data_IF_088362102131
#
_entry.id   IF_088362102131
#
_cell.length_a   1.000
_cell.length_b   1.000
_cell.length_c   1.000
_cell.angle_alpha   90.00
_cell.angle_beta   90.00
_cell.angle_gamma   90.00
#
_symmetry.space_group_name_H-M   'P 1'
#
loop_
_entity.id
_entity.type
_entity.pdbx_description
1 polymer ?
2 non-polymer ?
3 non-polymer ?
4 water ?
#
# COMPACT_ATOMS: atom_id res chain seq x y z
N UNK A 12 -1.51 23.30 -19.38
CA UNK A 12 -1.65 23.64 -17.93
C UNK A 12 -0.55 22.96 -17.09
N UNK A 13 -0.70 21.66 -16.77
CA UNK A 13 0.37 20.95 -16.04
C UNK A 13 1.63 20.87 -16.88
N UNK A 14 1.46 20.91 -18.18
CA UNK A 14 2.61 20.82 -19.05
C UNK A 14 3.48 22.09 -18.97
N UNK A 15 2.90 23.23 -18.52
CA UNK A 15 3.63 24.52 -18.56
C UNK A 15 3.57 25.45 -17.34
N UNK A 16 2.75 25.19 -16.33
CA UNK A 16 2.51 26.18 -15.28
C UNK A 16 3.52 26.02 -14.15
N UNK A 17 4.22 27.08 -13.80
CA UNK A 17 5.29 27.00 -12.81
C UNK A 17 4.76 26.63 -11.42
N UNK A 18 3.65 27.26 -11.00
CA UNK A 18 3.15 27.00 -9.65
C UNK A 18 2.69 25.56 -9.46
N UNK A 19 2.04 24.99 -10.48
CA UNK A 19 1.66 23.57 -10.43
C UNK A 19 2.89 22.67 -10.21
N UNK A 20 3.94 22.90 -11.02
CA UNK A 20 5.17 22.16 -10.88
C UNK A 20 5.80 22.35 -9.50
N UNK A 21 5.97 23.62 -9.07
CA UNK A 21 6.68 23.94 -7.82
C UNK A 21 5.92 23.34 -6.61
N UNK A 22 4.59 23.47 -6.60
CA UNK A 22 3.78 23.01 -5.48
C UNK A 22 3.68 21.49 -5.43
N UNK A 23 3.69 20.82 -6.56
CA UNK A 23 3.76 19.35 -6.57
C UNK A 23 5.06 18.88 -5.90
N UNK A 24 6.18 19.50 -6.22
CA UNK A 24 7.47 19.13 -5.59
C UNK A 24 7.46 19.47 -4.12
N UNK A 25 6.97 20.66 -3.82
CA UNK A 25 6.93 21.09 -2.42
C UNK A 25 6.03 20.20 -1.55
N UNK A 26 4.84 19.86 -2.05
CA UNK A 26 3.94 19.06 -1.28
C UNK A 26 4.40 17.60 -1.12
N UNK A 27 5.18 17.10 -2.06
CA UNK A 27 5.86 15.80 -1.87
C UNK A 27 6.79 15.88 -0.67
N UNK A 28 7.55 16.98 -0.54
CA UNK A 28 8.44 17.10 0.61
C UNK A 28 7.65 17.18 1.92
N UNK A 29 6.58 17.96 1.93
CA UNK A 29 5.77 18.07 3.13
C UNK A 29 5.19 16.66 3.52
N UNK A 30 4.69 15.94 2.52
CA UNK A 30 4.05 14.64 2.76
C UNK A 30 5.11 13.67 3.32
N UNK A 31 6.30 13.71 2.78
CA UNK A 31 7.37 12.83 3.26
C UNK A 31 7.78 13.18 4.69
N UNK A 32 7.82 14.47 5.03
CA UNK A 32 8.18 14.90 6.40
C UNK A 32 7.06 14.49 7.37
N UNK A 33 5.82 14.66 6.96
CA UNK A 33 4.70 14.21 7.81
C UNK A 33 4.70 12.67 8.00
N UNK A 34 5.04 11.92 6.97
CA UNK A 34 5.13 10.48 7.11
C UNK A 34 6.23 10.09 8.08
N UNK A 35 7.40 10.70 7.96
CA UNK A 35 8.48 10.41 8.91
C UNK A 35 8.03 10.69 10.35
N UNK A 36 7.32 11.78 10.56
CA UNK A 36 6.80 12.10 11.91
C UNK A 36 5.83 11.04 12.39
N UNK A 37 4.97 10.58 11.49
CA UNK A 37 4.03 9.53 11.84
C UNK A 37 4.74 8.23 12.19
N UNK A 38 5.78 7.89 11.43
CA UNK A 38 6.57 6.68 11.67
C UNK A 38 7.26 6.77 13.07
N UNK A 39 7.86 7.91 13.35
CA UNK A 39 8.64 8.11 14.57
C UNK A 39 7.69 8.02 15.78
N UNK A 40 6.50 8.60 15.62
CA UNK A 40 5.50 8.57 16.67
C UNK A 40 4.90 7.16 16.86
N UNK A 41 4.78 6.39 15.78
CA UNK A 41 4.29 5.01 15.92
C UNK A 41 5.26 4.18 16.78
N UNK A 42 6.54 4.33 16.51
CA UNK A 42 7.61 3.65 17.27
C UNK A 42 7.45 3.96 18.77
N UNK A 43 7.29 5.23 19.11
CA UNK A 43 7.09 5.64 20.50
C UNK A 43 5.80 5.10 21.07
N UNK A 44 4.69 5.10 20.32
CA UNK A 44 3.43 4.55 20.79
C UNK A 44 3.51 3.06 21.02
N UNK A 46 6.25 1.32 21.65
CA UNK A 46 7.10 1.19 22.84
C UNK A 46 6.31 1.47 24.14
N UNK A 47 5.50 2.53 24.16
CA UNK A 47 4.57 2.77 25.29
C UNK A 47 3.60 1.65 25.65
N UNK A 48 3.09 0.94 24.65
CA UNK A 48 2.11 -0.11 24.92
C UNK A 48 2.81 -1.45 25.15
N UNK A 49 3.90 -1.70 24.46
CA UNK A 49 4.47 -3.04 24.45
C UNK A 49 5.91 -3.13 24.97
N UNK A 50 6.53 -2.00 25.29
CA UNK A 50 7.98 -1.97 25.53
C UNK A 50 8.78 -2.27 24.25
N UNK A 51 10.06 -2.54 24.38
CA UNK A 51 10.90 -2.95 23.25
C UNK A 51 10.69 -4.46 22.96
N UNK A 52 9.44 -4.81 22.59
CA UNK A 52 8.98 -6.24 22.45
C UNK A 52 9.87 -6.92 21.42
N UNK A 53 10.24 -8.18 21.66
CA UNK A 53 11.23 -8.84 20.79
C UNK A 53 10.67 -8.86 19.35
N UNK A 54 11.45 -8.29 18.43
CA UNK A 54 11.15 -8.31 17.01
C UNK A 54 10.23 -7.22 16.50
N UNK A 55 9.61 -6.48 17.41
CA UNK A 55 8.55 -5.57 17.03
C UNK A 55 9.06 -4.42 16.24
N UNK A 57 11.93 -4.08 14.71
CA UNK A 57 12.54 -4.54 13.46
C UNK A 57 11.48 -4.87 12.41
N UNK A 58 10.35 -5.44 12.85
CA UNK A 58 9.24 -5.75 11.92
C UNK A 58 8.63 -4.50 11.35
N UNK A 59 8.49 -3.47 12.18
CA UNK A 59 7.95 -2.18 11.73
C UNK A 59 8.90 -1.54 10.72
N UNK A 60 10.20 -1.58 11.01
CA UNK A 60 11.19 -1.05 10.08
C UNK A 60 11.25 -1.84 8.77
N UNK A 61 11.17 -3.17 8.83
CA UNK A 61 11.18 -4.01 7.63
C UNK A 61 9.97 -3.70 6.73
N UNK A 62 8.79 -3.61 7.34
CA UNK A 62 7.55 -3.29 6.61
C UNK A 62 7.67 -1.94 5.91
N UNK A 63 8.19 -0.94 6.61
CA UNK A 63 8.29 0.39 6.03
C UNK A 63 9.27 0.41 4.85
N UNK A 64 10.33 -0.38 4.95
CA UNK A 64 11.25 -0.55 3.83
C UNK A 64 10.60 -1.14 2.59
N UNK A 65 9.85 -2.22 2.75
CA UNK A 65 9.14 -2.81 1.65
C UNK A 65 8.11 -1.78 1.10
N UNK A 66 7.44 -1.06 1.98
CA UNK A 66 6.46 -0.05 1.57
C UNK A 66 7.09 0.97 0.61
N UNK A 67 8.30 1.39 0.93
CA UNK A 67 8.96 2.41 0.09
C UNK A 67 9.26 1.82 -1.29
N UNK A 68 9.60 0.52 -1.34
CA UNK A 68 9.78 -0.15 -2.62
C UNK A 68 8.48 -0.22 -3.39
N UNK A 69 7.38 -0.55 -2.69
CA UNK A 69 6.06 -0.57 -3.34
C UNK A 69 5.65 0.80 -3.89
N UNK A 70 5.88 1.81 -3.09
CA UNK A 70 5.54 3.19 -3.46
C UNK A 70 6.16 3.51 -4.83
N UNK A 71 7.43 3.22 -4.99
CA UNK A 71 8.14 3.50 -6.24
C UNK A 71 7.64 2.63 -7.39
N UNK A 72 7.42 1.33 -7.13
CA UNK A 72 6.88 0.44 -8.14
C UNK A 72 5.50 0.92 -8.62
N UNK A 73 4.60 1.27 -7.69
CA UNK A 73 3.29 1.78 -8.06
C UNK A 73 3.38 3.11 -8.81
N UNK A 74 4.26 4.00 -8.40
CA UNK A 74 4.35 5.31 -9.06
C UNK A 74 4.88 5.11 -10.51
N UNK A 75 5.72 4.08 -10.74
CA UNK A 75 6.14 3.77 -12.11
C UNK A 75 4.97 3.33 -12.98
N UNK A 76 4.01 2.59 -12.42
CA UNK A 76 2.77 2.27 -13.16
C UNK A 76 1.94 3.51 -13.38
N UNK A 77 1.66 4.27 -12.30
CA UNK A 77 0.76 5.39 -12.44
C UNK A 77 1.25 6.41 -13.47
N UNK A 78 2.57 6.59 -13.59
CA UNK A 78 3.16 7.56 -14.49
C UNK A 78 3.60 6.98 -15.85
N UNK A 79 3.16 5.76 -16.14
CA UNK A 79 3.69 5.04 -17.28
C UNK A 79 3.48 5.78 -18.62
N UNK A 80 2.43 6.59 -18.73
CA UNK A 80 2.06 7.23 -20.01
C UNK A 80 2.80 8.55 -20.14
N UNK A 81 3.49 8.98 -19.10
CA UNK A 81 4.19 10.26 -19.16
C UNK A 81 5.64 10.00 -19.50
N UNK A 82 6.29 11.03 -20.01
CA UNK A 82 7.67 10.97 -20.43
C UNK A 82 8.57 11.29 -19.25
N UNK A 83 9.43 10.34 -18.83
CA UNK A 83 10.33 10.63 -17.71
C UNK A 83 11.06 11.94 -17.82
N UNK A 84 11.00 12.74 -16.76
CA UNK A 84 11.66 14.04 -16.75
C UNK A 84 10.81 15.22 -17.19
N UNK A 85 9.66 14.97 -17.84
CA UNK A 85 8.85 16.04 -18.34
C UNK A 85 8.13 16.73 -17.16
N UNK A 86 7.65 17.93 -17.40
CA UNK A 86 6.87 18.65 -16.39
C UNK A 86 5.72 17.76 -15.89
N UNK A 87 4.95 17.17 -16.83
CA UNK A 87 3.79 16.37 -16.55
C UNK A 87 4.16 15.13 -15.76
N UNK A 88 5.30 14.53 -16.10
CA UNK A 88 5.79 13.38 -15.41
C UNK A 88 6.20 13.71 -13.98
N UNK A 89 6.94 14.79 -13.84
CA UNK A 89 7.37 15.19 -12.48
C UNK A 89 6.17 15.53 -11.56
N UNK A 90 5.20 16.26 -12.08
CA UNK A 90 4.00 16.60 -11.33
C UNK A 90 3.24 15.30 -10.95
N UNK A 91 3.08 14.39 -11.91
CA UNK A 91 2.37 13.13 -11.65
C UNK A 91 3.10 12.26 -10.62
N UNK A 92 4.41 12.18 -10.79
CA UNK A 92 5.28 11.40 -9.91
C UNK A 92 5.20 11.95 -8.51
N UNK A 93 5.41 13.25 -8.38
CA UNK A 93 5.38 13.92 -7.10
C UNK A 93 4.01 13.85 -6.41
N UNK A 94 2.92 13.95 -7.16
CA UNK A 94 1.56 13.81 -6.61
C UNK A 94 1.31 12.38 -6.12
N UNK A 95 1.80 11.41 -6.87
CA UNK A 95 1.67 10.01 -6.49
C UNK A 95 2.43 9.75 -5.18
N UNK A 96 3.65 10.24 -5.09
CA UNK A 96 4.49 10.05 -3.90
C UNK A 96 3.78 10.69 -2.72
N UNK A 97 3.25 11.91 -2.91
CA UNK A 97 2.59 12.62 -1.82
C UNK A 97 1.36 11.85 -1.35
N UNK A 98 0.50 11.43 -2.27
CA UNK A 98 -0.72 10.72 -1.93
C UNK A 98 -0.42 9.38 -1.25
N UNK A 99 0.54 8.65 -1.77
CA UNK A 99 0.91 7.38 -1.19
C UNK A 99 1.48 7.55 0.21
N UNK A 100 2.26 8.61 0.38
CA UNK A 100 2.87 8.92 1.66
C UNK A 100 1.79 9.31 2.68
N UNK A 101 0.79 10.09 2.24
CA UNK A 101 -0.32 10.49 3.13
C UNK A 101 -1.08 9.28 3.59
N UNK A 102 -1.38 8.36 2.67
CA UNK A 102 -2.11 7.16 3.02
C UNK A 102 -1.30 6.28 4.00
N UNK A 103 0.02 6.18 3.79
CA UNK A 103 0.88 5.40 4.71
C UNK A 103 0.92 6.05 6.07
N UNK A 104 0.95 7.37 6.12
CA UNK A 104 0.99 8.08 7.37
C UNK A 104 -0.28 7.80 8.16
N UNK A 105 -1.44 7.83 7.47
CA UNK A 105 -2.69 7.51 8.13
C UNK A 105 -2.69 6.07 8.68
N UNK A 106 -2.22 5.13 7.90
CA UNK A 106 -2.14 3.77 8.35
C UNK A 106 -1.24 3.62 9.60
N UNK A 107 -0.08 4.26 9.62
CA UNK A 107 0.84 4.15 10.77
C UNK A 107 0.23 4.79 12.02
N UNK A 108 -0.44 5.92 11.86
CA UNK A 108 -1.19 6.51 12.97
C UNK A 108 -2.23 5.53 13.51
N UNK A 109 -2.93 4.85 12.61
CA UNK A 109 -3.99 3.92 13.01
C UNK A 109 -3.45 2.70 13.77
N UNK A 110 -2.24 2.27 13.44
CA UNK A 110 -1.61 1.12 14.08
C UNK A 110 -1.25 1.39 15.52
N UNK A 111 -0.87 2.62 15.86
CA UNK A 111 -0.48 2.93 17.19
C UNK A 111 -1.66 2.87 18.11
N UNK A 112 -2.86 3.10 17.54
CA UNK A 112 -4.11 3.09 18.31
C UNK A 112 -4.80 1.73 18.41
N UNK A 113 -4.24 0.68 17.79
CA UNK A 113 -4.80 -0.66 18.00
C UNK A 113 -4.41 -1.06 19.45
N UNK A 114 -5.42 -1.20 20.33
CA UNK A 114 -5.20 -1.35 21.80
C UNK A 114 -4.92 -2.80 22.22
N UNK B 16 -14.69 -19.93 18.69
CA UNK B 16 -15.73 -20.50 17.78
C UNK B 16 -15.12 -20.99 16.47
N UNK B 17 -15.60 -22.17 16.11
CA UNK B 17 -15.38 -22.74 14.80
C UNK B 17 -15.87 -21.77 13.72
N UNK B 18 -16.98 -21.07 13.99
CA UNK B 18 -17.58 -20.13 13.01
C UNK B 18 -16.77 -18.85 12.80
N UNK B 19 -16.25 -18.24 13.85
CA UNK B 19 -15.33 -17.13 13.70
C UNK B 19 -14.14 -17.57 12.84
N UNK B 20 -13.57 -18.74 13.16
CA UNK B 20 -12.43 -19.25 12.43
C UNK B 20 -12.78 -19.48 10.95
N UNK B 21 -13.87 -20.19 10.68
CA UNK B 21 -14.29 -20.50 9.32
C UNK B 21 -14.61 -19.23 8.52
N UNK B 22 -15.33 -18.27 9.12
CA UNK B 22 -15.67 -17.04 8.38
C UNK B 22 -14.47 -16.17 8.11
N UNK B 23 -13.53 -16.07 9.05
CA UNK B 23 -12.33 -15.26 8.80
C UNK B 23 -11.57 -15.85 7.60
N UNK B 24 -11.43 -17.18 7.55
CA UNK B 24 -10.78 -17.87 6.44
C UNK B 24 -11.53 -17.71 5.12
N UNK B 25 -12.85 -17.84 5.18
CA UNK B 25 -13.67 -17.69 3.99
C UNK B 25 -13.65 -16.29 3.43
N UNK B 26 -13.74 -15.30 4.32
CA UNK B 26 -13.72 -13.94 3.86
C UNK B 26 -12.33 -13.52 3.31
N UNK B 27 -11.26 -14.10 3.83
CA UNK B 27 -9.97 -13.92 3.20
C UNK B 27 -10.00 -14.49 1.76
N UNK B 28 -10.55 -15.69 1.57
CA UNK B 28 -10.65 -16.27 0.25
C UNK B 28 -11.46 -15.37 -0.67
N UNK B 29 -12.59 -14.86 -0.19
CA UNK B 29 -13.41 -13.99 -1.04
C UNK B 29 -12.62 -12.74 -1.43
N UNK B 30 -11.96 -12.11 -0.45
CA UNK B 30 -11.20 -10.91 -0.74
C UNK B 30 -10.10 -11.16 -1.77
N UNK B 31 -9.43 -12.31 -1.68
CA UNK B 31 -8.38 -12.64 -2.64
C UNK B 31 -8.92 -12.93 -4.03
N UNK B 32 -10.11 -13.51 -4.11
CA UNK B 32 -10.76 -13.71 -5.43
C UNK B 32 -11.12 -12.40 -6.05
N UNK B 33 -11.64 -11.46 -5.27
CA UNK B 33 -11.99 -10.17 -5.82
C UNK B 33 -10.73 -9.37 -6.24
N UNK B 34 -9.66 -9.52 -5.46
CA UNK B 34 -8.41 -8.88 -5.82
C UNK B 34 -7.88 -9.45 -7.14
N UNK B 35 -7.92 -10.78 -7.28
CA UNK B 35 -7.44 -11.38 -8.51
C UNK B 35 -8.26 -10.87 -9.73
N UNK B 36 -9.57 -10.78 -9.56
CA UNK B 36 -10.43 -10.24 -10.61
C UNK B 36 -10.09 -8.79 -10.91
N UNK B 37 -9.83 -7.98 -9.87
CA UNK B 37 -9.43 -6.58 -10.09
C UNK B 37 -8.11 -6.50 -10.85
N UNK B 38 -7.18 -7.35 -10.48
CA UNK B 38 -5.88 -7.42 -11.15
C UNK B 38 -6.07 -7.81 -12.63
N UNK B 39 -6.83 -8.88 -12.89
CA UNK B 39 -7.05 -9.35 -14.26
C UNK B 39 -7.76 -8.32 -15.12
N UNK B 40 -8.75 -7.63 -14.55
CA UNK B 40 -9.46 -6.59 -15.30
C UNK B 40 -8.59 -5.38 -15.54
N UNK B 41 -7.72 -5.02 -14.59
CA UNK B 41 -6.74 -3.96 -14.83
C UNK B 41 -5.86 -4.28 -16.02
N UNK B 42 -5.31 -5.49 -16.07
CA UNK B 42 -4.48 -5.95 -17.20
C UNK B 42 -5.26 -5.79 -18.52
N UNK B 43 -6.52 -6.20 -18.54
CA UNK B 43 -7.31 -6.08 -19.76
C UNK B 43 -7.53 -4.62 -20.14
N UNK B 44 -7.84 -3.75 -19.15
CA UNK B 44 -8.04 -2.33 -19.42
C UNK B 44 -6.79 -1.71 -19.99
N UNK B 46 -4.18 -3.18 -21.53
CA UNK B 46 -3.98 -3.66 -22.92
C UNK B 46 -4.92 -3.00 -23.92
N UNK B 47 -6.20 -2.90 -23.55
CA UNK B 47 -7.17 -2.19 -24.38
C UNK B 47 -6.72 -0.76 -24.69
N UNK B 48 -6.25 -0.04 -23.68
CA UNK B 48 -5.92 1.38 -23.84
C UNK B 48 -4.52 1.61 -24.42
N UNK B 49 -3.57 0.74 -24.10
CA UNK B 49 -2.16 1.02 -24.45
C UNK B 49 -1.46 -0.06 -25.27
N UNK B 50 -2.14 -1.17 -25.55
CA UNK B 50 -1.58 -2.23 -26.39
C UNK B 50 -0.42 -2.91 -25.70
N UNK B 51 0.54 -3.40 -26.46
CA UNK B 51 1.76 -4.03 -25.92
C UNK B 51 2.77 -2.92 -25.60
N UNK B 52 2.41 -1.95 -24.76
CA UNK B 52 3.32 -0.87 -24.42
C UNK B 52 4.53 -1.46 -23.70
N UNK B 53 5.72 -1.07 -24.11
CA UNK B 53 6.95 -1.70 -23.56
C UNK B 53 6.99 -1.54 -22.04
N UNK B 54 7.19 -2.64 -21.32
CA UNK B 54 7.36 -2.58 -19.85
C UNK B 54 6.11 -2.50 -18.98
N UNK B 55 4.94 -2.32 -19.60
CA UNK B 55 3.75 -1.94 -18.84
C UNK B 55 3.25 -3.15 -18.04
N UNK B 57 4.89 -5.77 -17.23
CA UNK B 57 5.95 -6.11 -16.28
C UNK B 57 5.99 -5.20 -15.08
N UNK B 58 5.79 -3.91 -15.27
CA UNK B 58 5.68 -2.99 -14.13
C UNK B 58 4.49 -3.32 -13.23
N UNK B 59 3.35 -3.67 -13.81
CA UNK B 59 2.17 -3.97 -13.01
C UNK B 59 2.38 -5.26 -12.22
N UNK B 60 2.98 -6.25 -12.89
CA UNK B 60 3.27 -7.52 -12.22
C UNK B 60 4.28 -7.34 -11.08
N UNK B 61 5.33 -6.59 -11.34
CA UNK B 61 6.37 -6.34 -10.36
C UNK B 61 5.80 -5.63 -9.15
N UNK B 62 4.97 -4.60 -9.39
CA UNK B 62 4.36 -3.87 -8.27
C UNK B 62 3.50 -4.77 -7.43
N UNK B 63 2.71 -5.64 -8.07
CA UNK B 63 1.83 -6.49 -7.30
C UNK B 63 2.65 -7.49 -6.47
N UNK B 64 3.80 -7.94 -6.99
CA UNK B 64 4.69 -8.84 -6.23
C UNK B 64 5.24 -8.15 -4.97
N UNK B 65 5.71 -6.93 -5.13
CA UNK B 65 6.19 -6.14 -3.97
C UNK B 65 5.04 -5.91 -2.99
N UNK B 66 3.85 -5.64 -3.52
CA UNK B 66 2.67 -5.50 -2.65
C UNK B 66 2.42 -6.72 -1.82
N UNK B 67 2.57 -7.92 -2.38
CA UNK B 67 2.26 -9.09 -1.58
C UNK B 67 3.33 -9.21 -0.47
N UNK B 68 4.54 -8.78 -0.75
CA UNK B 68 5.58 -8.77 0.31
C UNK B 68 5.25 -7.76 1.42
N UNK B 69 4.74 -6.58 1.05
CA UNK B 69 4.34 -5.59 2.05
C UNK B 69 3.17 -6.14 2.86
N UNK B 70 2.21 -6.77 2.19
CA UNK B 70 1.07 -7.34 2.88
C UNK B 70 1.53 -8.26 3.97
N UNK B 71 2.44 -9.19 3.67
CA UNK B 71 2.86 -10.10 4.71
C UNK B 71 3.66 -9.39 5.81
N UNK B 72 4.44 -8.39 5.46
CA UNK B 72 5.26 -7.67 6.45
C UNK B 72 4.34 -6.88 7.37
N UNK B 73 3.33 -6.22 6.80
CA UNK B 73 2.39 -5.45 7.64
C UNK B 73 1.52 -6.34 8.49
N UNK B 74 1.10 -7.50 7.96
CA UNK B 74 0.32 -8.43 8.76
C UNK B 74 1.13 -9.01 9.93
N UNK B 75 2.44 -9.17 9.77
CA UNK B 75 3.31 -9.64 10.86
C UNK B 75 3.36 -8.60 11.98
N UNK B 76 3.35 -7.33 11.62
CA UNK B 76 3.25 -6.23 12.62
C UNK B 76 1.87 -6.28 13.28
N UNK B 77 0.78 -6.30 12.49
CA UNK B 77 -0.56 -6.24 13.06
C UNK B 77 -0.88 -7.40 13.99
N UNK B 78 -0.37 -8.59 13.73
CA UNK B 78 -0.63 -9.74 14.54
C UNK B 78 0.43 -9.98 15.63
N UNK B 79 1.29 -9.00 15.87
CA UNK B 79 2.43 -9.20 16.80
C UNK B 79 2.01 -9.63 18.20
N UNK B 80 0.83 -9.24 18.67
CA UNK B 80 0.45 -9.59 20.03
C UNK B 80 -0.14 -10.99 20.15
N UNK B 81 -0.33 -11.71 19.05
CA UNK B 81 -0.90 -13.04 19.10
C UNK B 81 0.18 -14.13 19.01
N UNK B 82 -0.13 -15.35 19.48
CA UNK B 82 0.82 -16.46 19.46
C UNK B 82 0.75 -17.19 18.12
N UNK B 83 1.87 -17.20 17.38
CA UNK B 83 1.80 -17.82 16.06
C UNK B 83 1.39 -19.28 16.16
N UNK B 84 0.64 -19.75 15.17
CA UNK B 84 0.09 -21.10 15.20
C UNK B 84 -1.19 -21.30 15.97
N UNK B 85 -1.58 -20.30 16.78
CA UNK B 85 -2.82 -20.34 17.53
C UNK B 85 -4.00 -20.02 16.65
N UNK B 86 -5.19 -20.48 17.06
CA UNK B 86 -6.40 -20.19 16.31
C UNK B 86 -6.65 -18.66 16.27
N UNK B 87 -6.43 -17.99 17.40
CA UNK B 87 -6.57 -16.53 17.50
C UNK B 87 -5.65 -15.77 16.54
N UNK B 88 -4.38 -16.16 16.48
CA UNK B 88 -3.42 -15.59 15.53
C UNK B 88 -3.92 -15.77 14.08
N UNK B 89 -4.38 -16.98 13.76
CA UNK B 89 -4.80 -17.24 12.38
C UNK B 89 -6.04 -16.43 11.97
N UNK B 90 -6.99 -16.29 12.89
CA UNK B 90 -8.16 -15.38 12.66
C UNK B 90 -7.69 -13.95 12.39
N UNK B 91 -6.76 -13.46 13.21
CA UNK B 91 -6.25 -12.10 13.11
C UNK B 91 -5.46 -11.94 11.82
N UNK B 92 -4.68 -12.97 11.46
CA UNK B 92 -3.90 -12.96 10.23
C UNK B 92 -4.85 -12.90 9.02
N UNK B 93 -5.84 -13.77 8.99
CA UNK B 93 -6.80 -13.80 7.88
C UNK B 93 -7.56 -12.47 7.72
N UNK B 94 -7.99 -11.91 8.85
CA UNK B 94 -8.68 -10.62 8.84
C UNK B 94 -7.80 -9.51 8.25
N UNK B 95 -6.55 -9.45 8.66
CA UNK B 95 -5.60 -8.47 8.13
C UNK B 95 -5.40 -8.66 6.64
N UNK B 96 -5.16 -9.91 6.22
CA UNK B 96 -4.96 -10.19 4.79
C UNK B 96 -6.20 -9.78 3.98
N UNK B 97 -7.39 -10.11 4.50
CA UNK B 97 -8.60 -9.74 3.80
C UNK B 97 -8.75 -8.23 3.61
N UNK B 98 -8.50 -7.46 4.68
CA UNK B 98 -8.63 -6.02 4.59
C UNK B 98 -7.58 -5.41 3.68
N UNK B 99 -6.35 -5.85 3.81
CA UNK B 99 -5.28 -5.42 2.90
C UNK B 99 -5.59 -5.72 1.43
N UNK B 100 -6.15 -6.90 1.18
CA UNK B 100 -6.55 -7.31 -0.15
C UNK B 100 -7.67 -6.42 -0.72
N UNK B 101 -8.65 -6.09 0.12
CA UNK B 101 -9.77 -5.23 -0.28
C UNK B 101 -9.23 -3.85 -0.66
N UNK B 102 -8.26 -3.37 0.10
CA UNK B 102 -7.70 -2.06 -0.15
C UNK B 102 -6.91 -2.08 -1.47
N UNK B 103 -6.14 -3.13 -1.68
CA UNK B 103 -5.41 -3.27 -2.94
C UNK B 103 -6.35 -3.41 -4.12
N UNK B 104 -7.46 -4.14 -3.98
CA UNK B 104 -8.39 -4.31 -5.06
C UNK B 104 -9.01 -2.99 -5.47
N UNK B 105 -9.35 -2.16 -4.49
CA UNK B 105 -9.92 -0.85 -4.78
C UNK B 105 -8.87 -0.03 -5.57
N UNK B 106 -7.63 -0.07 -5.12
CA UNK B 106 -6.58 0.67 -5.79
C UNK B 106 -6.39 0.20 -7.26
N UNK B 107 -6.28 -1.11 -7.49
CA UNK B 107 -6.13 -1.58 -8.87
C UNK B 107 -7.35 -1.24 -9.75
N UNK B 108 -8.56 -1.31 -9.18
CA UNK B 108 -9.73 -0.89 -9.93
C UNK B 108 -9.64 0.59 -10.31
N UNK B 109 -8.98 1.39 -9.47
CA UNK B 109 -8.88 2.82 -9.75
C UNK B 109 -7.91 3.17 -10.85
N UNK B 110 -7.01 2.26 -11.16
CA UNK B 110 -5.98 2.48 -12.19
C UNK B 110 -6.54 2.24 -13.59
N UNK B 111 -5.93 2.89 -14.55
CA UNK B 111 -6.39 2.89 -15.99
C UNK B 111 -7.88 3.19 -16.23
N UNK B 112 -8.37 4.24 -15.58
CA UNK B 112 -9.76 4.65 -15.73
C UNK B 112 -9.97 5.71 -16.84
N UNK B 113 -8.90 6.27 -17.42
CA UNK B 113 -9.03 7.32 -18.49
C UNK B 113 -9.38 6.74 -19.87
#
# INVERSE_FOLDING_TARGET
>A
GADEEESTPCDNVETDQQTFACAAFNKQVAERELQSAYDELIERXRDQFGDEAGLXSRIEAAEKVWSQLRDADCKVETHAEQPGSNAYQIAWNSCIAQRSDERAEYLRSLGSQNSDEPAPED
>B
GADEEESTPCDNVETDQQTFACAAFNKQVAERELQSAYDELIERXRDQFGDEAGLXSRIEAAEKVWSQLRDADCKVETHAEQPGSNAYQIAWNSCIAQRSDERAEYLRSLGSQNSDEPAPED
#
